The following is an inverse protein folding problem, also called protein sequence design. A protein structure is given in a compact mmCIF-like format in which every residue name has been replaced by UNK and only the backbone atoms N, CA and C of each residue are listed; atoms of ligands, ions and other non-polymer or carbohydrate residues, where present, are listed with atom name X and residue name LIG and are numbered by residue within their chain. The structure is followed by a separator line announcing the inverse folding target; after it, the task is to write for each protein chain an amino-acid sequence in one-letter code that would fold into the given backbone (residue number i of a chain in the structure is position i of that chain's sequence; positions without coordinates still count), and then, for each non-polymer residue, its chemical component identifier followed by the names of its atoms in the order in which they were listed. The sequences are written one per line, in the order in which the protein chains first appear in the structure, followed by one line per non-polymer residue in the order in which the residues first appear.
data_IF_629947542976
#
_entry.id   IF_629947542976
#
_cell.length_a   1.000
_cell.length_b   1.000
_cell.length_c   1.000
_cell.angle_alpha   90.00
_cell.angle_beta   90.00
_cell.angle_gamma   90.00
#
_symmetry.space_group_name_H-M   'P 1'
#
loop_
_entity.id
_entity.type
_entity.pdbx_description
1 polymer ?
#
# COMPACT_ATOMS: atom_id res chain seq x y z
N UNK A 1 -36.22 49.87 33.76
CA UNK A 1 -35.07 50.76 32.53
C UNK A 1 -34.09 49.64 33.44
N UNK A 2 -34.01 48.24 32.52
CA UNK A 2 -33.08 47.04 32.82
C UNK A 2 -31.82 47.27 32.25
N UNK A 3 -30.58 47.63 32.93
CA UNK A 3 -29.15 47.74 31.70
C UNK A 3 -28.73 46.73 31.45
N UNK A 4 -28.63 46.16 30.12
CA UNK A 4 -27.85 45.40 29.52
C UNK A 4 -26.84 45.70 29.64
N UNK A 5 -26.15 44.72 31.05
CA UNK A 5 -24.88 44.21 30.67
C UNK A 5 -24.19 43.49 29.83
N UNK A 6 -23.74 44.46 28.73
CA UNK A 6 -22.89 43.57 27.79
C UNK A 6 -22.12 43.06 28.15
N UNK A 7 -21.84 41.59 28.45
CA UNK A 7 -20.46 41.22 29.05
C UNK A 7 -19.51 40.72 27.90
N UNK A 8 -18.88 41.74 28.06
CA UNK A 8 -17.72 41.49 26.09
C UNK A 8 -16.78 40.65 27.31
N UNK A 9 -16.43 39.68 26.09
CA UNK A 9 -15.33 38.48 26.46
C UNK A 9 -14.26 39.13 26.75
N UNK A 10 -13.15 38.79 27.85
CA UNK A 10 -11.83 39.21 27.89
C UNK A 10 -10.82 38.77 26.69
N UNK A 11 -9.77 39.76 26.51
CA UNK A 11 -8.92 39.70 25.42
C UNK A 11 -8.32 37.98 25.78
N UNK A 12 -8.25 36.94 26.47
CA UNK A 12 -7.34 36.29 27.43
C UNK A 12 -8.92 35.48 27.02
N UNK A 13 -9.94 35.11 27.35
CA UNK A 13 -11.50 34.66 26.94
C UNK A 13 -11.04 34.34 25.34
N UNK A 14 -10.63 35.37 24.70
CA UNK A 14 -11.08 34.91 23.13
C UNK A 14 -9.91 34.33 22.60
N UNK A 15 -9.12 34.65 23.51
CA UNK A 15 -7.71 33.69 22.70
C UNK A 15 -7.73 32.21 23.14
N UNK A 16 -8.53 31.87 24.45
CA UNK A 16 -8.76 30.56 25.05
C UNK A 16 -9.44 29.86 23.94
N UNK A 17 -10.71 30.68 23.73
CA UNK A 17 -11.75 30.23 22.77
C UNK A 17 -11.15 29.80 21.50
N UNK A 18 -9.79 30.52 20.77
CA UNK A 18 -9.61 30.68 19.34
C UNK A 18 -8.51 29.62 19.57
N UNK A 19 -7.69 29.13 20.45
CA UNK A 19 -7.14 27.99 20.80
C UNK A 19 -7.84 26.50 20.60
N UNK A 20 -9.15 26.44 21.47
CA UNK A 20 -9.83 25.54 21.12
C UNK A 20 -10.53 25.26 20.27
N UNK A 21 -11.04 26.19 18.95
CA UNK A 21 -11.28 26.14 17.88
C UNK A 21 -10.28 25.50 16.89
N UNK A 22 -8.74 26.00 17.26
CA UNK A 22 -7.74 25.68 16.36
C UNK A 22 -7.65 23.86 16.41
N UNK A 23 -7.86 23.45 17.71
CA UNK A 23 -7.78 22.36 18.50
C UNK A 23 -8.77 20.82 18.13
N UNK A 24 -9.96 21.55 18.11
CA UNK A 24 -11.17 21.27 17.29
C UNK A 24 -10.57 21.10 15.71
N UNK A 25 -10.20 21.89 15.05
CA UNK A 25 -10.33 21.75 13.81
C UNK A 25 -9.28 20.86 13.48
N UNK A 26 -8.22 21.21 14.41
CA UNK A 26 -6.93 19.69 13.69
C UNK A 26 -7.52 18.43 14.07
N UNK A 27 -8.27 17.93 15.22
CA UNK A 27 -8.81 17.01 15.09
C UNK A 27 -9.63 16.03 14.69
N UNK A 28 -10.57 17.18 14.02
CA UNK A 28 -11.44 17.00 12.82
C UNK A 28 -10.88 16.63 11.79
N UNK A 29 -9.81 17.26 11.35
CA UNK A 29 -8.64 16.97 10.31
C UNK A 29 -7.82 15.96 10.48
N UNK A 30 -7.06 15.31 11.63
CA UNK A 30 -6.16 14.44 11.80
C UNK A 30 -7.18 12.84 12.17
N UNK A 31 -8.41 13.06 12.35
CA UNK A 31 -9.30 11.72 12.15
C UNK A 31 -10.37 11.51 11.37
N UNK A 32 -10.67 12.47 10.61
CA UNK A 32 -11.68 12.10 9.73
C UNK A 32 -11.49 13.39 7.81
N UNK A 33 -10.13 14.18 7.47
CA UNK A 33 -9.87 14.07 6.70
C UNK A 33 -8.73 13.62 6.14
N UNK A 34 -7.46 13.70 7.07
CA UNK A 34 -6.27 12.88 6.63
C UNK A 34 -6.32 11.34 6.20
N UNK A 35 -6.91 10.61 6.92
CA UNK A 35 -6.60 9.27 6.74
C UNK A 35 -7.48 8.95 5.75
N UNK A 36 -8.71 9.70 5.37
CA UNK A 36 -9.95 9.13 4.08
C UNK A 36 -9.35 10.21 3.16
N UNK A 37 -7.88 10.52 2.75
CA UNK A 37 -7.43 11.08 1.52
C UNK A 37 -6.78 9.85 0.64
N UNK A 38 -7.08 9.47 -0.25
CA UNK A 38 -6.12 9.46 -1.08
C UNK A 38 -5.28 10.04 -2.07
N UNK A 39 -4.04 10.31 -2.50
CA UNK A 39 -3.50 10.81 -2.74
C UNK A 39 -2.77 10.06 -3.94
N UNK A 40 -2.93 10.28 -5.13
CA UNK A 40 -2.18 9.94 -6.19
C UNK A 40 -1.19 10.28 -6.95
N UNK A 41 0.30 9.67 -6.27
CA UNK A 41 1.69 10.65 -6.60
C UNK A 41 1.81 9.76 -8.27
N UNK A 42 2.39 10.93 -9.43
CA UNK A 42 2.72 10.94 -10.42
C UNK A 42 4.47 11.28 -10.47
N UNK A 43 4.89 10.24 -11.11
CA UNK A 43 6.52 10.50 -11.27
C UNK A 43 7.02 10.12 -12.36
N UNK A 44 7.43 10.60 -13.01
CA UNK A 44 8.16 10.16 -14.27
C UNK A 44 9.29 9.85 -14.37
N UNK A 45 9.72 8.40 -14.62
CA UNK A 45 11.30 7.94 -14.32
C UNK A 45 12.02 7.88 -16.17
N UNK A 46 12.61 8.42 -15.73
CA UNK A 46 14.13 8.27 -17.25
C UNK A 46 15.09 7.65 -16.91
N UNK A 47 15.53 6.52 -18.09
CA UNK A 47 16.04 5.41 -17.57
C UNK A 47 17.31 5.59 -19.03
N UNK A 48 18.40 5.75 -18.85
CA UNK A 48 18.99 5.48 -20.35
C UNK A 48 19.09 4.15 -20.84
N UNK A 49 19.01 4.29 -21.80
CA UNK A 49 19.01 3.28 -23.10
C UNK A 49 17.89 2.24 -22.79
N UNK A 50 16.71 2.76 -22.21
CA UNK A 50 15.74 2.09 -21.83
C UNK A 50 15.30 1.88 -23.33
N UNK A 51 14.50 0.39 -22.96
CA UNK A 51 14.19 -0.03 -24.39
C UNK A 51 12.84 0.77 -24.93
N UNK A 52 12.82 0.94 -25.76
CA UNK A 52 12.17 2.08 -26.81
C UNK A 52 10.40 1.51 -26.75
N UNK A 53 10.05 -0.07 -26.87
CA UNK A 53 9.06 -0.96 -26.96
C UNK A 53 8.32 -0.69 -25.76
N UNK A 54 9.17 -0.36 -23.99
CA UNK A 54 8.47 -0.04 -22.90
C UNK A 54 8.67 1.64 -23.13
N UNK A 55 8.51 1.91 -23.77
CA UNK A 55 8.39 3.64 -23.48
C UNK A 55 6.49 4.04 -23.07
N UNK A 56 6.88 4.88 -22.10
CA UNK A 56 5.37 5.37 -21.83
C UNK A 56 5.05 4.51 -20.91
N UNK A 57 5.76 2.96 -20.40
CA UNK A 57 5.28 1.94 -19.66
C UNK A 57 4.92 2.42 -18.17
N UNK A 58 3.45 2.20 -17.87
CA UNK A 58 2.65 2.50 -16.76
C UNK A 58 2.72 1.82 -15.79
N UNK A 59 3.43 1.75 -14.54
CA UNK A 59 3.12 0.87 -13.29
C UNK A 59 2.48 1.75 -12.07
N UNK A 60 1.48 1.33 -11.43
CA UNK A 60 0.87 1.80 -9.97
C UNK A 60 1.48 1.09 -9.08
N UNK A 61 1.92 1.11 -8.52
CA UNK A 61 2.62 1.03 -6.88
C UNK A 61 1.83 1.66 -5.97
N UNK A 62 1.86 0.24 -4.90
CA UNK A 62 0.56 0.10 -3.95
C UNK A 62 1.41 -0.82 -3.09
N UNK A 63 1.20 0.38 -1.62
CA UNK A 63 2.22 -0.53 -0.71
C UNK A 63 1.39 -0.55 0.81
N UNK A 64 1.89 -1.22 2.36
CA UNK A 64 0.84 -0.56 3.23
C UNK A 64 -0.28 -0.87 3.58
N UNK A 65 -1.27 -1.77 2.85
CA UNK A 65 -2.30 -1.59 3.24
C UNK A 65 -2.95 -1.78 3.85
N UNK A 66 -2.56 -2.69 4.67
CA UNK A 66 -3.13 -2.76 6.21
C UNK A 66 -4.38 -3.32 6.73
N UNK A 67 -5.05 -3.86 5.72
CA UNK A 67 -6.40 -4.43 5.68
C UNK A 67 -7.02 -4.38 7.23
N UNK A 68 -7.93 -3.65 7.79
CA UNK A 68 -8.84 -4.07 9.04
C UNK A 68 -7.73 -2.72 10.33
N UNK A 69 -6.88 -2.19 9.81
CA UNK A 69 -6.16 -1.26 10.43
C UNK A 69 -7.53 -0.32 10.69
N UNK A 70 -7.01 0.81 11.78
CA UNK A 70 -8.43 2.12 12.31
C UNK A 70 -9.14 2.42 11.15
N UNK A 71 -8.51 2.89 9.69
CA UNK A 71 -8.92 3.60 8.69
C UNK A 71 -8.67 2.74 7.55
N UNK A 72 -8.29 1.33 7.23
CA UNK A 72 -8.51 1.25 6.19
C UNK A 72 -9.88 -0.16 5.97
N UNK A 73 -11.16 0.18 5.83
CA UNK A 73 -12.11 -1.35 5.72
C UNK A 73 -12.05 -1.48 4.56
N UNK A 74 -13.34 -2.23 4.07
CA UNK A 74 -13.23 -3.05 2.88
C UNK A 74 -13.32 -2.00 1.74
N UNK A 75 -14.14 -1.24 1.90
CA UNK A 75 -14.43 0.12 1.00
C UNK A 75 -13.30 0.77 0.65
N UNK A 76 -12.45 1.42 1.94
CA UNK A 76 -10.96 1.75 1.26
C UNK A 76 -9.97 1.10 0.24
N UNK A 77 -10.06 -0.35 0.35
CA UNK A 77 -9.52 -0.90 -0.53
C UNK A 77 -10.19 -1.07 -2.27
N UNK A 78 -11.37 -1.20 -1.75
CA UNK A 78 -12.45 -1.27 -3.22
C UNK A 78 -12.11 0.47 -3.76
N UNK A 79 -11.69 1.40 -3.25
CA UNK A 79 -11.77 2.59 -4.04
C UNK A 79 -10.10 2.69 -4.39
N UNK A 80 -9.10 2.06 -3.29
CA UNK A 80 -7.61 2.00 -3.98
C UNK A 80 -7.67 0.95 -5.25
N UNK A 81 -8.52 -0.07 -5.43
CA UNK A 81 -8.57 -0.63 -6.62
C UNK A 81 -9.24 0.13 -7.88
N UNK A 82 -9.81 0.73 -7.26
CA UNK A 82 -10.41 2.06 -8.52
C UNK A 82 -9.64 2.54 -8.93
N UNK A 83 -9.23 3.43 -8.29
CA UNK A 83 -8.44 4.62 -8.82
C UNK A 83 -7.03 3.85 -8.65
N UNK A 84 -6.50 2.85 -8.41
CA UNK A 84 -5.44 2.11 -10.15
C UNK A 84 -5.71 1.54 -10.90
N UNK A 85 -6.59 1.34 -11.10
CA UNK A 85 -7.69 1.22 -12.16
C UNK A 85 -7.71 1.89 -13.36
N UNK A 86 -8.26 3.23 -12.93
CA UNK A 86 -8.54 4.66 -13.58
C UNK A 86 -7.12 5.02 -13.67
N UNK A 87 -6.06 4.27 -13.66
CA UNK A 87 -4.86 5.02 -14.25
C UNK A 87 -4.65 4.23 -15.89
N UNK A 88 -5.05 3.38 -15.91
CA UNK A 88 -4.47 2.37 -17.13
C UNK A 88 -3.48 1.64 -16.98
N UNK A 89 -3.05 1.34 -16.02
CA UNK A 89 -1.53 0.31 -15.84
C UNK A 89 -1.29 -0.08 -17.07
N UNK A 90 0.35 -0.66 -17.07
CA UNK A 90 0.41 -1.69 -17.72
C UNK A 90 0.58 -3.50 -16.97
N UNK A 91 1.30 -2.19 -15.54
CA UNK A 91 1.33 -3.25 -14.60
C UNK A 91 1.09 -2.40 -13.29
N UNK A 92 0.56 -3.32 -12.24
CA UNK A 92 0.39 -3.42 -10.91
C UNK A 92 1.40 -4.42 -10.27
N UNK A 93 2.34 -3.21 -9.27
CA UNK A 93 2.87 -4.03 -8.07
C UNK A 93 2.40 -3.58 -6.45
N UNK A 94 2.40 -4.65 -5.82
CA UNK A 94 1.88 -4.69 -4.49
C UNK A 94 2.94 -5.03 -3.38
N UNK A 95 3.71 -4.02 -2.81
CA UNK A 95 5.06 -4.03 -2.00
C UNK A 95 4.54 -4.77 -0.44
N UNK A 96 4.09 -5.36 -0.19
CA UNK A 96 3.39 -5.99 0.90
C UNK A 96 2.86 -5.18 2.08
N UNK A 97 2.71 -6.03 3.27
CA UNK A 97 1.77 -5.27 4.67
C UNK A 97 0.40 -5.34 4.40
N UNK A 98 -0.25 -6.27 3.79
CA UNK A 98 -1.72 -6.28 3.34
C UNK A 98 -2.36 -6.12 4.84
N UNK A 99 -1.61 -6.94 5.66
CA UNK A 99 -2.70 -7.58 7.00
C UNK A 99 -2.60 -6.72 8.24
N UNK A 100 -3.41 -6.46 8.68
CA UNK A 100 -3.19 -5.85 10.21
C UNK A 100 -3.63 -6.74 11.43
N UNK A 101 -2.75 -6.98 12.57
CA UNK A 101 -2.80 -7.51 13.74
C UNK A 101 -3.12 -6.78 14.52
N UNK A 102 -3.97 -7.00 15.58
CA UNK A 102 -5.11 -6.25 16.62
C UNK A 102 -4.57 -7.12 17.51
N UNK A 103 -4.60 -6.40 18.92
CA UNK A 103 -4.95 -6.81 20.49
C UNK A 103 -3.25 -6.81 20.65
N UNK A 104 -3.18 -7.29 21.91
CA UNK A 104 -2.12 -7.66 23.18
C UNK A 104 -2.08 -9.29 22.87
N UNK A 105 -0.53 -8.96 23.01
CA UNK A 105 -0.01 -10.59 23.20
C UNK A 105 1.31 -10.99 21.95
N UNK A 106 1.55 -11.80 21.94
CA UNK A 106 2.55 -12.36 20.59
C UNK A 106 2.15 -12.40 19.58
N UNK A 107 3.28 -11.38 18.68
CA UNK A 107 3.11 -10.92 17.33
C UNK A 107 2.09 -11.89 16.73
N UNK A 108 2.70 -12.85 16.31
CA UNK A 108 2.58 -14.50 15.78
C UNK A 108 1.07 -14.63 16.69
N UNK A 109 0.21 -14.59 17.68
CA UNK A 109 -1.10 -15.06 17.99
C UNK A 109 -2.05 -13.79 17.72
N UNK A 110 -2.04 -12.81 17.45
CA UNK A 110 -2.74 -11.62 17.37
C UNK A 110 -3.49 -11.72 16.37
N UNK A 111 -5.16 -11.64 16.74
CA UNK A 111 -5.68 -11.87 15.39
C UNK A 111 -5.55 -10.72 14.16
N UNK A 112 -6.79 -11.03 13.16
CA UNK A 112 -6.58 -9.97 12.17
C UNK A 112 -7.72 -9.53 12.39
N UNK A 113 -8.29 -7.77 12.43
CA UNK A 113 -9.53 -7.36 12.52
C UNK A 113 -10.12 -7.54 11.13
N UNK A 114 -9.51 -8.08 9.85
CA UNK A 114 -10.26 -8.28 8.64
C UNK A 114 -9.36 -9.63 8.02
N UNK A 115 -10.07 -10.75 7.72
CA UNK A 115 -9.39 -11.73 7.11
C UNK A 115 -8.79 -11.63 6.24
N UNK A 116 -7.38 -12.27 6.03
CA UNK A 116 -6.84 -11.97 4.26
C UNK A 116 -7.66 -12.18 3.47
N UNK A 117 -8.49 -13.38 3.40
CA UNK A 117 -9.58 -13.31 2.54
C UNK A 117 -10.34 -12.68 1.66
N UNK A 118 -11.08 -11.96 3.01
CA UNK A 118 -11.76 -10.74 2.60
C UNK A 118 -10.85 -9.56 2.10
N UNK A 119 -9.49 -9.22 2.35
CA UNK A 119 -8.76 -8.25 1.80
C UNK A 119 -8.28 -9.11 0.25
N UNK A 120 -8.10 -10.08 0.33
CA UNK A 120 -7.94 -10.53 -0.90
C UNK A 120 -9.05 -10.24 -1.57
N UNK A 121 -10.16 -10.37 -1.40
CA UNK A 121 -11.57 -10.99 -2.27
C UNK A 121 -11.71 -9.50 -2.89
N UNK A 122 -11.21 -8.35 -1.70
CA UNK A 122 -11.26 -7.21 -2.88
C UNK A 122 -10.38 -6.47 -3.37
N UNK A 123 -9.33 -6.93 -3.48
CA UNK A 123 -7.90 -6.68 -4.37
C UNK A 123 -8.31 -7.67 -5.85
N UNK A 124 -9.37 -8.58 -5.79
CA UNK A 124 -9.36 -9.46 -7.01
C UNK A 124 -9.69 -8.70 -8.40
N UNK A 125 -10.52 -7.23 -7.93
CA UNK A 125 -10.96 -6.22 -8.87
C UNK A 125 -9.22 -5.14 -10.06
N UNK A 126 -8.37 -5.93 -9.33
CA UNK A 126 -7.27 -5.00 -10.48
C UNK A 126 -7.30 -5.67 -12.07
N UNK A 127 -6.71 -4.30 -12.81
CA UNK A 127 -7.05 -4.61 -14.27
C UNK A 127 -5.52 -4.06 -14.12
N UNK A 128 -4.82 -4.92 -14.90
CA UNK A 128 -3.60 -4.24 -15.56
C UNK A 128 -3.02 -5.12 -17.04
N UNK A 129 -2.39 -4.31 -17.77
CA UNK A 129 -2.27 -5.21 -19.51
C UNK A 129 -0.98 -6.23 -18.90
N UNK A 130 -0.10 -6.55 -17.71
CA UNK A 130 0.63 -7.74 -17.62
C UNK A 130 0.19 -7.66 -16.08
N UNK A 131 -1.06 -7.80 -15.99
CA UNK A 131 -1.60 -8.35 -14.48
C UNK A 131 -0.82 -7.42 -13.23
N UNK A 132 -1.14 -8.60 -11.89
CA UNK A 132 -0.99 -8.20 -10.86
C UNK A 132 0.15 -8.73 -10.49
N UNK A 133 1.45 -8.19 -9.88
CA UNK A 133 2.45 -8.49 -9.17
C UNK A 133 2.70 -8.26 -7.30
N UNK A 134 2.99 -9.10 -6.70
CA UNK A 134 3.33 -8.57 -5.46
C UNK A 134 4.14 -9.19 -5.03
N UNK A 135 4.93 -9.03 -3.42
CA UNK A 135 5.85 -9.41 -2.65
C UNK A 135 5.53 -8.99 -1.55
N UNK A 136 5.70 -10.00 -0.45
CA UNK A 136 5.23 -9.89 0.73
C UNK A 136 6.06 -9.06 2.14
N UNK A 137 5.31 -8.26 2.53
CA UNK A 137 6.09 -7.46 3.60
C UNK A 137 6.21 -8.40 5.05
N UNK A 138 6.87 -7.49 6.38
CA UNK A 138 7.17 -8.10 7.18
C UNK A 138 5.64 -7.77 8.63
N UNK A 139 4.56 -7.46 8.07
CA UNK A 139 3.13 -7.81 8.93
C UNK A 139 2.81 -9.06 8.38
N UNK A 140 2.80 -9.14 7.06
CA UNK A 140 2.30 -10.22 6.22
C UNK A 140 3.20 -11.73 7.16
N UNK A 141 4.95 -11.46 6.78
CA UNK A 141 5.77 -12.71 7.53
C UNK A 141 5.34 -12.80 9.23
N UNK A 142 4.70 -11.47 9.73
CA UNK A 142 4.26 -11.64 11.50
C UNK A 142 3.22 -12.13 11.42
N UNK A 143 2.01 -12.18 10.67
CA UNK A 143 0.93 -12.94 10.79
C UNK A 143 1.29 -14.38 10.61
N UNK A 144 1.36 -14.60 8.83
CA UNK A 144 1.65 -16.36 8.32
C UNK A 144 1.54 -16.03 6.69
N UNK A 145 3.38 -15.91 6.31
CA UNK A 145 3.66 -15.94 4.97
C UNK A 145 2.95 -16.68 4.13
N UNK A 146 3.01 -17.53 4.37
CA UNK A 146 2.12 -18.64 3.57
C UNK A 146 0.22 -18.75 2.89
N UNK A 147 -0.08 -18.04 4.06
CA UNK A 147 -1.68 -17.83 4.48
C UNK A 147 -1.86 -16.78 3.19
N UNK A 148 -0.86 -15.34 3.53
CA UNK A 148 -0.76 -14.25 2.81
C UNK A 148 -0.79 -14.67 1.53
N UNK A 149 0.21 -15.15 1.25
CA UNK A 149 0.30 -15.82 0.03
C UNK A 149 -0.54 -16.77 -1.26
N UNK A 150 -1.16 -17.33 -0.36
CA UNK A 150 -2.03 -18.17 -0.81
C UNK A 150 -3.09 -17.42 -1.14
N UNK A 151 -3.92 -16.94 -0.16
CA UNK A 151 -5.07 -16.35 -0.54
C UNK A 151 -4.74 -14.97 -1.75
N UNK A 152 -3.90 -14.18 -1.93
CA UNK A 152 -3.47 -13.59 -2.81
C UNK A 152 -3.26 -14.30 -3.90
N UNK A 153 -2.74 -15.09 -4.72
CA UNK A 153 -2.91 -16.35 -5.40
C UNK A 153 -4.44 -16.28 -5.77
N UNK A 154 -4.76 -17.27 -4.60
CA UNK A 154 -6.36 -17.17 -4.87
C UNK A 154 -6.84 -15.85 -5.38
N UNK A 155 -6.43 -14.66 -5.01
CA UNK A 155 -7.25 -13.94 -5.83
C UNK A 155 -7.13 -13.26 -7.55
N UNK A 156 -5.80 -14.02 -8.03
CA UNK A 156 -5.14 -14.15 -9.26
C UNK A 156 -4.27 -13.13 -9.07
N UNK A 157 -3.50 -12.69 -8.49
CA UNK A 157 -2.33 -11.86 -7.92
C UNK A 157 -0.70 -13.32 -7.68
N UNK A 158 0.02 -12.73 -8.71
CA UNK A 158 1.30 -13.18 -8.76
C UNK A 158 1.98 -13.04 -7.65
N UNK A 159 2.53 -13.88 -6.58
CA UNK A 159 3.21 -13.19 -5.76
C UNK A 159 4.53 -13.60 -5.80
N UNK A 160 5.39 -13.34 -5.55
CA UNK A 160 7.03 -13.40 -5.97
C UNK A 160 8.01 -13.44 -5.04
N UNK A 161 8.66 -14.31 -4.37
CA UNK A 161 9.67 -14.37 -3.30
C UNK A 161 10.87 -14.63 -3.46
N UNK A 162 11.81 -13.87 -3.84
CA UNK A 162 12.68 -14.11 -4.17
C UNK A 162 13.01 -14.34 -5.95
N UNK A 163 11.95 -14.36 -6.47
CA UNK A 163 11.91 -14.49 -8.05
C UNK A 163 11.85 -13.74 -9.07
N UNK A 164 11.95 -14.00 -10.56
CA UNK A 164 11.97 -13.21 -11.69
C UNK A 164 10.88 -13.57 -12.18
N UNK A 165 9.89 -12.57 -12.65
CA UNK A 165 8.86 -12.90 -13.49
C UNK A 165 9.06 -11.84 -14.72
N UNK A 166 9.62 -12.09 -16.06
CA UNK A 166 9.07 -11.55 -17.13
C UNK A 166 8.05 -11.62 -17.60
N UNK A 167 7.82 -9.95 -18.27
CA UNK A 167 6.87 -9.78 -19.15
C UNK A 167 7.31 -9.55 -20.29
N UNK A 168 6.66 -9.84 -21.42
CA UNK A 168 6.71 -9.67 -22.96
C UNK A 168 6.43 -8.40 -23.79
N UNK A 169 6.46 -8.17 -24.15
CA UNK A 169 6.11 -6.90 -25.17
C UNK A 169 6.63 -6.86 -26.33
N UNK A 170 5.81 -6.89 -27.73
CA UNK A 170 6.44 -6.90 -29.02
C UNK A 170 7.62 -7.49 -29.12
N UNK A 171 7.75 -9.00 -28.72
CA UNK A 171 8.86 -10.21 -28.33
C UNK A 171 10.14 -9.27 -27.46
N UNK A 172 10.23 -7.86 -26.93
CA UNK A 172 10.84 -7.76 -26.27
C UNK A 172 10.51 -8.05 -24.36
N UNK A 173 11.37 -8.89 -23.57
CA UNK A 173 11.37 -9.39 -22.28
C UNK A 173 11.28 -7.77 -21.48
N UNK A 174 11.13 -7.98 -20.80
CA UNK A 174 11.33 -6.99 -19.11
C UNK A 174 11.15 -7.65 -18.09
N UNK A 175 12.43 -7.74 -17.50
CA UNK A 175 12.42 -8.46 -15.94
C UNK A 175 11.98 -7.58 -14.82
N UNK A 176 10.50 -8.67 -13.97
CA UNK A 176 10.48 -7.90 -12.79
C UNK A 176 11.30 -8.81 -11.40
N UNK A 177 11.95 -8.28 -11.04
CA UNK A 177 12.64 -8.90 -9.50
C UNK A 177 11.64 -8.65 -8.35
N UNK A 178 10.84 -9.74 -7.37
CA UNK A 178 10.29 -9.35 -6.89
C UNK A 178 11.30 -9.99 -5.42
N UNK A 179 11.40 -8.91 -4.43
CA UNK A 179 12.19 -9.20 -3.56
C UNK A 179 11.35 -9.20 -2.26
N UNK A 180 11.79 -9.96 -1.00
CA UNK A 180 11.18 -10.30 0.35
C UNK A 180 12.09 -9.33 1.02
N UNK A 181 12.00 -8.68 2.10
CA UNK A 181 12.94 -8.43 3.14
C UNK A 181 13.35 -9.75 3.84
N UNK A 182 14.33 -9.26 4.48
CA UNK A 182 15.12 -10.65 4.82
C UNK A 182 14.81 -10.57 6.86
N UNK A 183 14.40 -11.81 7.47
CA UNK A 183 13.97 -12.24 8.72
C UNK A 183 13.97 -11.11 9.21
N UNK A 184 15.09 -10.53 9.67
CA UNK A 184 15.76 -9.82 11.39
C UNK A 184 16.27 -8.50 10.97
N UNK A 185 16.51 -7.88 10.00
CA UNK A 185 17.27 -6.48 10.01
C UNK A 185 16.64 -5.25 9.49
N UNK A 186 15.93 -5.93 7.98
CA UNK A 186 15.66 -4.64 7.12
C UNK A 186 16.64 -4.92 5.57
N UNK A 187 17.68 -5.74 6.04
CA UNK A 187 18.40 -6.40 5.05
C UNK A 187 18.02 -7.06 3.63
N UNK A 188 18.40 -6.51 2.67
CA UNK A 188 17.11 -7.35 1.24
C UNK A 188 18.03 -8.23 0.96
N UNK A 189 17.64 -9.32 0.54
CA UNK A 189 18.59 -10.62 -0.09
C UNK A 189 19.24 -9.89 -1.54
N UNK A 190 20.83 -10.21 -1.49
CA UNK A 190 21.64 -9.47 -2.70
C UNK A 190 20.82 -10.10 -4.17
N UNK A 191 20.43 -9.04 -4.90
CA UNK A 191 20.09 -8.75 -6.43
C UNK A 191 20.86 -9.93 -7.07
N UNK A 192 22.59 -10.24 -7.25
CA UNK A 192 22.82 -11.19 -7.47
C UNK A 192 23.13 -12.61 -7.09
N UNK A 193 22.70 -12.82 -6.08
CA UNK A 193 22.29 -13.94 -5.53
C UNK A 193 20.83 -14.53 -5.88
N UNK A 194 20.09 -13.81 -5.78
CA UNK A 194 18.58 -14.18 -6.45
C UNK A 194 18.89 -13.96 -7.92
N UNK A 195 19.57 -13.34 -8.54
CA UNK A 195 19.50 -13.56 -9.86
C UNK A 195 20.32 -14.63 -10.56
N UNK A 196 21.16 -14.90 -9.86
CA UNK A 196 22.29 -16.68 -9.83
C UNK A 196 20.96 -17.46 -10.17
N UNK A 197 19.82 -18.04 -8.96
CA UNK A 197 19.28 -18.35 -8.68
C UNK A 197 17.95 -18.63 -9.44
N UNK A 198 17.21 -17.59 -10.03
CA UNK A 198 16.57 -17.38 -11.21
C UNK A 198 16.88 -17.98 -12.14
N UNK A 199 18.05 -18.35 -12.87
CA UNK A 199 19.11 -18.67 -13.97
C UNK A 199 19.01 -17.19 -15.01
N UNK A 200 18.53 -16.19 -14.54
CA UNK A 200 19.01 -15.26 -15.37
C UNK A 200 20.08 -14.41 -14.76
N UNK A 201 21.12 -14.62 -14.95
CA UNK A 201 22.34 -14.28 -15.17
C UNK A 201 22.53 -13.57 -16.59
N UNK A 202 22.42 -12.59 -16.86
CA UNK A 202 22.73 -11.45 -17.71
C UNK A 202 24.22 -11.99 -18.61
N UNK A 203 23.85 -12.53 -19.47
CA UNK A 203 24.69 -12.24 -20.98
C UNK A 203 24.78 -10.50 -21.57
#
# INVERSE_FOLDING_TARGET
MESDKNRSISPFGILIIASALIGIALFVYAFFIEPNRLVLNQNEIRIDGWNKVYEGFKIVSISDLHGGSAFVDEQKIRDVVELANAQDPDLIVLLGDFVSQTGNGPIRKRPLKMPMATIADNLKGFKARFGTIAVLGNHDGWYDDETVQKELRRAGITVLRNEVETVYKDGAALNILGLKPAPNDGTFENIRDVLKESGDVGK
#
